data_IF_439079134587
#
_entry.id   IF_439079134587
#
_cell.length_a   1.000
_cell.length_b   1.000
_cell.length_c   1.000
_cell.angle_alpha   90.00
_cell.angle_beta   90.00
_cell.angle_gamma   90.00
#
_symmetry.space_group_name_H-M   'P 1'
#
loop_
_entity.id
_entity.type
_entity.pdbx_description
1 polymer ?
#
# COMPACT_ATOMS: atom_id res chain seq x y z
N UNK A 1 5.98 -20.89 0.03
CA UNK A 1 6.19 -19.54 0.74
C UNK A 1 4.93 -18.68 0.21
N UNK A 2 4.21 -18.36 0.96
CA UNK A 2 2.90 -18.11 0.81
C UNK A 2 2.73 -16.37 0.89
N UNK A 3 2.06 -15.60 -0.11
CA UNK A 3 2.19 -13.86 -0.10
C UNK A 3 1.15 -13.71 0.94
N UNK A 4 1.37 -12.47 1.24
CA UNK A 4 0.00 -11.82 2.56
C UNK A 4 -1.26 -11.85 1.96
N UNK A 5 -1.31 -11.76 0.35
CA UNK A 5 -2.13 -11.66 -0.17
C UNK A 5 -3.19 -12.85 -0.45
N UNK A 6 -2.20 -14.34 -0.51
CA UNK A 6 -2.59 -15.74 -0.46
C UNK A 6 -3.07 -15.85 1.03
N UNK A 7 -2.54 -15.43 2.01
CA UNK A 7 -2.71 -15.33 3.45
C UNK A 7 -4.17 -14.91 4.38
N UNK A 8 -4.47 -13.90 3.61
CA UNK A 8 -5.62 -12.86 3.53
C UNK A 8 -6.60 -13.47 2.97
N UNK A 9 -7.19 -14.16 1.67
CA UNK A 9 -8.28 -14.49 0.87
C UNK A 9 -7.76 -16.02 1.29
N UNK A 10 -7.07 -16.65 2.16
CA UNK A 10 -7.32 -17.86 2.69
C UNK A 10 -7.41 -18.55 4.03
N UNK A 11 -6.83 -18.06 4.66
CA UNK A 11 -6.60 -18.26 6.52
C UNK A 11 -7.23 -16.88 7.16
N UNK A 12 -7.35 -15.71 6.47
CA UNK A 12 -7.56 -14.43 7.30
C UNK A 12 -8.96 -13.67 6.89
N UNK A 13 -9.48 -14.12 5.84
CA UNK A 13 -10.95 -13.42 5.36
C UNK A 13 -11.58 -13.04 6.13
N UNK A 14 -11.68 -13.27 7.69
CA UNK A 14 -12.72 -12.46 8.74
C UNK A 14 -11.88 -11.35 8.62
N UNK A 15 -10.74 -10.65 8.48
CA UNK A 15 -10.28 -9.64 8.60
C UNK A 15 -10.97 -8.83 8.19
N UNK A 16 -11.96 -9.08 6.79
CA UNK A 16 -12.46 -8.19 5.65
C UNK A 16 -14.27 -8.78 5.76
N UNK A 17 -14.57 -9.29 6.84
CA UNK A 17 -16.35 -9.47 6.71
C UNK A 17 -17.07 -8.41 6.86
N UNK A 18 -17.88 -8.37 5.90
CA UNK A 18 -19.00 -7.11 6.56
C UNK A 18 -18.70 -5.66 6.16
N UNK A 19 -17.26 -5.34 5.68
CA UNK A 19 -16.28 -4.50 5.64
C UNK A 19 -16.67 -3.54 3.90
N UNK A 20 -16.83 -2.16 3.99
CA UNK A 20 -16.25 -1.81 2.90
C UNK A 20 -14.54 -1.94 2.69
N UNK A 21 -13.98 -2.29 1.97
CA UNK A 21 -12.60 -2.40 1.25
C UNK A 21 -12.36 -1.44 0.64
N UNK A 22 -11.20 -0.60 1.45
CA UNK A 22 -10.24 0.25 0.78
C UNK A 22 -8.45 -0.87 0.27
N UNK A 23 -8.28 -0.77 -1.15
CA UNK A 23 -7.22 -1.38 -1.62
C UNK A 23 -6.37 -0.51 -2.12
N UNK A 24 -4.92 0.05 -1.60
CA UNK A 24 -3.46 -0.20 -1.96
C UNK A 24 -2.59 -1.15 -2.85
N UNK A 25 -3.16 -0.64 -4.19
CA UNK A 25 -2.51 -2.00 -5.18
C UNK A 25 -1.81 -1.27 -6.13
N UNK A 26 -0.60 -2.19 -7.10
CA UNK A 26 -0.20 -1.84 -7.93
C UNK A 26 -0.11 -2.96 -8.82
N UNK A 27 0.83 -2.66 -9.92
CA UNK A 27 0.30 -4.01 -10.87
C UNK A 27 1.03 -5.62 -10.98
N UNK A 28 2.03 -5.37 -9.68
CA UNK A 28 2.33 -6.82 -8.85
C UNK A 28 1.83 -6.91 -7.34
N UNK A 29 0.72 -6.56 -7.58
CA UNK A 29 -0.55 -6.83 -6.85
C UNK A 29 -1.31 -8.50 -6.68
N UNK A 30 -0.06 -9.61 -6.96
CA UNK A 30 -0.76 -10.71 -7.69
C UNK A 30 -0.72 -12.12 -6.47
N UNK A 31 -1.28 -12.41 -6.75
CA UNK A 31 -1.23 -14.10 -5.68
C UNK A 31 -0.64 -14.62 -6.77
N UNK A 32 -0.30 -15.91 -5.81
CA UNK A 32 0.76 -16.97 -6.05
C UNK A 32 0.56 -17.60 -7.04
N UNK A 33 -0.96 -17.31 -7.98
CA UNK A 33 -1.59 -18.45 -9.14
C UNK A 33 -1.22 -16.60 -10.09
N UNK A 34 -0.95 -15.75 -10.13
CA UNK A 34 -0.48 -14.33 -10.88
C UNK A 34 -1.90 -13.68 -11.29
N UNK A 35 -2.81 -13.62 -10.42
CA UNK A 35 -4.19 -13.53 -10.10
C UNK A 35 -3.89 -12.38 -9.35
N UNK A 36 -4.52 -10.74 -9.83
CA UNK A 36 -4.59 -9.41 -9.56
C UNK A 36 -5.47 -9.93 -7.79
N UNK A 37 -4.95 -9.01 -6.51
CA UNK A 37 -5.95 -9.12 -5.62
C UNK A 37 -6.99 -8.17 -5.76
N UNK A 38 -7.17 -7.45 -6.68
CA UNK A 38 -8.61 -6.44 -6.99
C UNK A 38 -9.18 -7.43 -7.55
N UNK A 39 -8.99 -8.43 -8.56
CA UNK A 39 -10.01 -9.30 -9.53
C UNK A 39 -10.49 -10.17 -8.55
N UNK A 40 -9.66 -10.98 -7.36
CA UNK A 40 -10.06 -11.75 -6.57
C UNK A 40 -11.05 -11.38 -5.38
N UNK A 41 -10.73 -9.83 -5.17
CA UNK A 41 -11.56 -9.51 -3.75
C UNK A 41 -12.67 -9.19 -4.61
N UNK A 42 -13.11 -8.63 -6.03
CA UNK A 42 -14.24 -7.85 -6.60
C UNK A 42 -15.23 -9.39 -7.16
N UNK A 43 -14.20 -11.17 -7.16
CA UNK A 43 -15.07 -12.00 -7.70
C UNK A 43 -16.01 -12.42 -6.25
N UNK A 44 -15.52 -12.09 -4.79
CA UNK A 44 -16.41 -12.53 -3.47
C UNK A 44 -17.12 -11.42 -2.93
N UNK A 45 -18.31 -11.36 -3.25
CA UNK A 45 -19.17 -10.20 -3.27
C UNK A 45 -20.02 -10.39 -2.01
N UNK A 46 -19.66 -11.70 -1.52
CA UNK A 46 -20.90 -11.90 -0.65
C UNK A 46 -20.12 -11.84 1.08
N UNK A 47 -19.13 -11.70 1.02
CA UNK A 47 -18.45 -11.50 2.27
C UNK A 47 -18.00 -10.12 2.61
N UNK A 48 -17.35 -9.19 1.30
CA UNK A 48 -16.44 -8.00 1.93
C UNK A 48 -17.44 -6.81 0.42
N UNK A 49 -17.43 -5.94 0.58
CA UNK A 49 -17.57 -4.68 -0.68
C UNK A 49 -16.10 -3.90 -0.62
N UNK A 50 -15.50 -3.88 -2.32
CA UNK A 50 -14.18 -3.00 -2.50
C UNK A 50 -15.24 -1.93 -2.62
N UNK A 51 -14.70 -0.88 -2.46
CA UNK A 51 -15.34 0.27 -2.28
C UNK A 51 -14.42 1.27 -2.75
N UNK A 52 -13.07 1.56 -2.74
CA UNK A 52 -12.84 2.48 -2.93
C UNK A 52 -10.66 2.03 -3.34
N UNK A 53 -10.02 2.91 -4.52
CA UNK A 53 -8.49 2.13 -5.01
C UNK A 53 -8.28 2.77 -4.70
N UNK A 54 -6.93 2.85 -4.20
CA UNK A 54 -5.64 3.95 -4.33
C UNK A 54 -4.48 4.05 -5.05
N UNK A 55 -3.89 4.35 -5.43
CA UNK A 55 -2.70 3.92 -6.39
C UNK A 55 -1.63 4.90 -5.98
N UNK A 56 -0.30 4.07 -6.17
CA UNK A 56 1.08 5.16 -6.02
C UNK A 56 1.34 5.29 -6.68
N UNK A 57 2.76 6.08 -7.26
CA UNK A 57 3.44 6.98 -7.92
C UNK A 57 3.12 6.58 -9.92
N UNK A 58 2.89 5.06 -9.65
CA UNK A 58 2.40 4.30 -11.08
C UNK A 58 1.23 3.53 -11.03
N UNK A 59 0.12 4.55 -10.26
CA UNK A 59 -0.99 4.07 -10.12
C UNK A 59 -1.52 2.38 -10.14
N UNK A 60 -2.55 1.79 -10.38
CA UNK A 60 -3.14 0.39 -9.94
C UNK A 60 -2.94 -0.21 -11.33
N UNK A 61 -3.42 0.33 -12.49
CA UNK A 61 -3.56 -0.45 -13.06
C UNK A 61 -1.89 -0.30 -14.40
N UNK A 62 -1.45 0.51 -14.13
CA UNK A 62 0.09 0.40 -14.55
C UNK A 62 0.03 0.67 -16.09
N UNK A 63 -0.86 1.44 -16.45
CA UNK A 63 -1.59 2.22 -17.76
C UNK A 63 -0.82 3.21 -17.54
N UNK A 64 -0.25 3.63 -16.55
CA UNK A 64 -0.11 5.66 -16.56
C UNK A 64 1.52 5.63 -16.76
N UNK A 65 1.80 6.63 -17.56
CA UNK A 65 3.23 7.11 -17.62
C UNK A 65 3.99 7.54 -17.12
N UNK A 66 5.38 7.08 -16.75
CA UNK A 66 6.02 7.75 -15.87
C UNK A 66 6.04 8.80 -15.80
N UNK A 67 6.17 9.48 -14.64
CA UNK A 67 6.10 10.78 -14.12
C UNK A 67 5.20 12.05 -14.37
N UNK A 68 3.66 11.25 -14.59
CA UNK A 68 2.65 11.87 -14.73
C UNK A 68 2.07 11.93 -13.51
N UNK A 69 0.94 12.81 -13.28
CA UNK A 69 -0.11 12.74 -11.63
C UNK A 69 -1.18 12.05 -12.19
N UNK A 70 -0.74 11.10 -11.71
CA UNK A 70 -2.33 9.95 -11.85
C UNK A 70 -3.79 10.79 -11.52
N UNK A 71 -4.42 11.43 -11.99
CA UNK A 71 -5.55 12.27 -11.27
C UNK A 71 -6.02 11.21 -10.42
N UNK A 72 -7.14 11.33 -9.60
CA UNK A 72 -8.09 10.90 -9.45
C UNK A 72 -9.57 10.63 -10.45
N UNK A 73 -9.71 9.03 -10.55
CA UNK A 73 -10.77 8.90 -11.70
C UNK A 73 -11.34 7.67 -11.54
N UNK A 74 -12.18 6.97 -12.31
CA UNK A 74 -13.17 5.85 -11.86
C UNK A 74 -12.23 4.92 -12.94
N UNK A 75 -11.71 4.31 -12.04
CA UNK A 75 -11.01 2.64 -12.57
C UNK A 75 -12.12 1.81 -12.98
N UNK A 76 -12.08 1.96 -14.51
CA UNK A 76 -12.96 1.37 -15.73
C UNK A 76 -13.56 -0.14 -15.48
N UNK A 77 -12.76 -1.13 -15.29
CA UNK A 77 -12.82 -2.18 -15.07
C UNK A 77 -13.61 -2.64 -13.89
N UNK A 78 -13.93 -1.76 -13.09
CA UNK A 78 -14.71 -1.95 -12.09
C UNK A 78 -15.44 -0.91 -11.50
N UNK A 79 -15.66 0.48 -11.97
CA UNK A 79 -16.66 0.91 -11.60
C UNK A 79 -15.74 2.29 -10.40
N UNK A 80 -15.25 1.39 -9.93
CA UNK A 80 -14.73 2.39 -8.68
C UNK A 80 -14.05 3.44 -8.52
N UNK A 81 -14.11 4.04 -7.70
CA UNK A 81 -13.24 5.47 -7.03
C UNK A 81 -12.07 4.92 -6.81
N UNK A 82 -10.86 5.73 -7.98
CA UNK A 82 -9.61 5.38 -7.82
C UNK A 82 -8.76 6.33 -7.38
N UNK A 83 -7.92 6.43 -6.45
CA UNK A 83 -7.61 7.87 -5.82
C UNK A 83 -5.69 7.80 -6.16
N UNK A 84 -5.38 8.44 -6.64
CA UNK A 84 -3.85 8.87 -6.58
C UNK A 84 -3.70 9.31 -5.51
N UNK A 85 -2.11 8.41 -4.70
CA UNK A 85 -1.37 9.01 -3.93
C UNK A 85 -0.09 9.58 -4.29
N UNK A 86 -0.15 10.19 -5.43
CA UNK A 86 1.16 11.03 -5.91
C UNK A 86 0.73 12.25 -6.34
N UNK A 87 1.99 12.82 -6.55
CA UNK A 87 1.78 14.20 -6.50
C UNK A 87 3.33 15.31 -6.10
N UNK A 88 2.34 16.45 -6.07
CA UNK A 88 3.61 17.62 -6.01
C UNK A 88 4.00 17.85 -4.15
N UNK A 89 2.91 17.82 -3.61
CA UNK A 89 3.21 18.12 -2.25
C UNK A 89 2.56 16.79 -1.10
N UNK A 90 3.19 16.66 -0.17
CA UNK A 90 3.47 15.75 1.17
C UNK A 90 1.47 15.80 1.14
N UNK A 91 1.04 16.39 1.18
CA UNK A 91 -0.83 16.10 0.90
C UNK A 91 -1.46 15.36 -0.07
N UNK A 92 -0.67 15.46 -1.03
CA UNK A 92 -1.27 14.80 -2.07
C UNK A 92 -0.66 13.30 -2.12
N UNK A 93 0.26 12.83 -1.11
CA UNK A 93 1.21 11.26 -0.96
C UNK A 93 0.02 10.76 0.12
N UNK A 94 -0.91 11.22 0.64
CA UNK A 94 -1.94 10.65 1.88
C UNK A 94 -2.86 10.55 1.29
N UNK A 95 -3.71 9.58 1.85
CA UNK A 95 -5.62 9.66 1.72
C UNK A 95 -6.08 10.54 2.54
N UNK A 96 -6.58 11.60 1.85
CA UNK A 96 -7.84 12.12 2.32
C UNK A 96 -8.83 11.92 3.46
N UNK A 97 -9.66 12.80 4.21
CA UNK A 97 -10.82 12.03 4.90
C UNK A 97 -11.67 11.53 4.00
N UNK A 98 -11.95 12.28 3.23
CA UNK A 98 -13.19 12.06 2.08
C UNK A 98 -13.19 10.93 1.42
N UNK A 99 -11.90 10.55 0.88
CA UNK A 99 -11.44 9.13 0.48
C UNK A 99 -11.60 7.98 1.47
N UNK A 100 -11.20 8.46 2.92
CA UNK A 100 -11.14 7.07 3.65
C UNK A 100 -12.69 6.83 4.57
N UNK A 101 -13.63 7.89 4.11
CA UNK A 101 -14.62 7.89 4.67
C UNK A 101 -15.89 6.76 4.33
N UNK A 102 -15.14 6.85 2.40
CA UNK A 102 -15.21 5.06 1.83
C UNK A 102 -15.53 4.14 2.12
N UNK A 103 -14.04 3.89 3.43
CA UNK A 103 -14.05 2.56 3.37
C UNK A 103 -14.28 2.04 5.29
N UNK A 104 -14.13 0.96 5.73
CA UNK A 104 -14.04 0.71 6.96
C UNK A 104 -12.63 0.05 7.30
N UNK A 105 -11.87 -0.39 6.56
CA UNK A 105 -10.26 -0.94 6.60
C UNK A 105 -9.69 -0.91 5.35
N UNK A 106 -8.58 -0.75 5.38
CA UNK A 106 -7.63 -0.29 4.02
C UNK A 106 -6.87 -1.83 3.93
N UNK A 107 -6.78 -2.27 2.93
CA UNK A 107 -5.46 -3.12 2.50
C UNK A 107 -5.06 -2.67 1.88
N UNK A 108 -3.29 -3.07 2.15
CA UNK A 108 -2.22 -2.59 1.52
C UNK A 108 -1.45 -3.94 1.12
N UNK A 109 -1.31 -3.83 -0.40
CA UNK A 109 -0.57 -4.52 -1.09
C UNK A 109 0.54 -4.30 -2.08
N UNK A 110 1.68 -3.94 -1.76
CA UNK A 110 2.21 -3.68 -2.87
C UNK A 110 4.18 -4.35 -2.49
N UNK A 111 4.18 -4.31 -3.49
CA UNK A 111 6.11 -5.36 -3.83
C UNK A 111 6.61 -3.96 -4.35
N UNK A 112 7.09 -3.90 -2.77
CA UNK A 112 8.47 -2.99 -2.91
C UNK A 112 10.11 -3.77 -3.60
N UNK A 113 11.19 -3.11 -3.45
CA UNK A 113 12.59 -3.65 -3.77
C UNK A 113 13.18 -3.83 -2.90
N UNK A 114 13.22 -3.07 -1.46
CA UNK A 114 13.88 -2.92 -0.72
C UNK A 114 14.94 -1.87 -0.38
N UNK A 115 14.96 -0.73 -1.02
CA UNK A 115 15.83 0.16 -0.77
C UNK A 115 14.70 1.66 -0.51
N UNK A 116 15.33 2.42 0.35
CA UNK A 116 14.68 3.72 1.13
C UNK A 116 13.94 4.70 -0.09
N UNK A 117 14.98 4.60 -1.12
CA UNK A 117 14.31 5.33 -2.02
C UNK A 117 13.05 5.17 -3.27
N UNK A 118 12.72 3.74 -3.16
CA UNK A 118 11.64 3.16 -3.40
C UNK A 118 10.28 3.60 -2.67
N UNK A 119 9.43 4.60 -3.33
CA UNK A 119 8.52 4.95 -2.63
C UNK A 119 7.15 4.50 -1.82
N UNK A 120 6.91 3.17 -2.29
CA UNK A 120 5.87 2.52 -1.80
C UNK A 120 6.09 2.20 -0.41
N UNK A 121 7.08 1.96 0.65
CA UNK A 121 6.85 1.84 1.63
C UNK A 121 6.82 3.25 2.41
N UNK A 122 7.30 4.52 1.88
CA UNK A 122 6.57 5.25 2.23
C UNK A 122 5.28 5.59 2.28
N UNK A 123 4.79 5.31 0.80
CA UNK A 123 3.48 5.40 0.29
C UNK A 123 2.20 4.50 1.43
N UNK A 124 2.46 3.63 1.74
CA UNK A 124 2.24 2.68 2.71
C UNK A 124 2.00 3.18 4.46
N UNK A 125 2.96 4.11 4.51
CA UNK A 125 2.94 4.46 5.64
C UNK A 125 2.44 5.91 6.36
N UNK A 126 2.46 6.74 5.21
CA UNK A 126 1.55 7.90 4.69
C UNK A 126 -0.01 7.41 5.04
N UNK A 127 -0.69 6.31 4.36
CA UNK A 127 -1.42 5.34 4.51
C UNK A 127 -1.96 5.29 5.91
N UNK A 128 -0.56 4.34 6.54
CA UNK A 128 -1.13 4.46 7.64
C UNK A 128 -1.46 5.25 9.03
N UNK A 129 -0.71 6.36 8.67
CA UNK A 129 -0.79 7.71 9.55
C UNK A 129 -2.01 8.12 9.45
N UNK A 130 -2.58 8.43 8.08
CA UNK A 130 -3.68 8.65 7.68
C UNK A 130 -5.31 7.91 8.17
N UNK A 131 -4.69 6.30 8.00
CA UNK A 131 -5.71 5.82 8.72
C UNK A 131 -6.20 5.40 10.15
N UNK A 132 -4.78 5.70 11.04
CA UNK A 132 -4.57 6.03 12.57
C UNK A 132 -5.66 7.43 12.30
N UNK A 133 -5.26 8.34 12.27
CA UNK A 133 -6.26 9.89 12.13
C UNK A 133 -7.54 9.57 12.15
N UNK A 134 -8.00 8.82 11.54
CA UNK A 134 -9.41 8.21 11.26
C UNK A 134 -9.88 7.34 11.91
N UNK A 135 -9.58 6.50 12.46
CA UNK A 135 -9.48 4.93 12.81
C UNK A 135 -9.93 3.97 11.91
N UNK A 136 -9.18 3.82 11.00
CA UNK A 136 -9.38 2.96 9.94
C UNK A 136 -8.50 2.00 9.69
N UNK A 137 -8.66 0.36 10.60
CA UNK A 137 -8.10 -0.44 10.50
C UNK A 137 -6.82 -0.66 9.29
N UNK A 138 -5.77 -1.27 9.54
CA UNK A 138 -4.55 -1.23 8.16
C UNK A 138 -4.64 -3.08 7.70
N UNK A 139 -4.48 -3.40 7.22
CA UNK A 139 -4.44 -4.61 6.83
C UNK A 139 -3.06 -4.82 5.74
N UNK A 140 -1.81 -4.86 6.30
CA UNK A 140 -0.31 -5.01 5.45
C UNK A 140 -0.38 -6.60 4.75
N UNK A 141 -0.71 -6.86 3.31
CA UNK A 141 -0.42 -8.19 2.56
C UNK A 141 0.96 -7.68 2.93
N UNK A 142 1.99 -8.81 3.23
CA UNK A 142 2.88 -9.10 3.79
C UNK A 142 3.70 -9.25 2.22
N UNK A 143 5.41 -9.01 1.59
CA UNK A 143 5.73 -9.39 0.67
C UNK A 143 7.22 -9.33 0.69
N UNK A 144 8.01 -10.17 0.02
CA UNK A 144 9.39 -10.30 0.07
C UNK A 144 9.94 -9.45 -0.01
N UNK A 145 11.28 -8.75 0.53
CA UNK A 145 11.94 -8.06 0.23
C UNK A 145 13.02 -8.78 -0.94
N UNK A 146 13.12 -8.06 -1.85
CA UNK A 146 13.76 -9.08 -3.48
C UNK A 146 15.23 -9.07 -3.26
N UNK A 147 15.57 -8.15 -2.30
CA UNK A 147 17.08 -8.21 -2.24
C UNK A 147 17.65 -8.94 -0.61
N UNK A 148 16.78 -9.85 -0.44
CA UNK A 148 17.36 -11.02 0.36
C UNK A 148 16.77 -10.44 1.91
N UNK A 149 16.21 -9.40 2.83
CA UNK A 149 15.54 -9.56 3.09
C UNK A 149 16.46 -9.53 5.07
N UNK A 150 17.92 -9.79 4.61
CA UNK A 150 18.85 -9.79 5.59
C UNK A 150 19.98 -8.56 5.95
N UNK A 151 19.97 -8.06 4.47
CA UNK A 151 21.76 -7.42 4.54
C UNK A 151 21.04 -6.46 4.83
N UNK A 152 21.37 -5.15 5.89
CA UNK A 152 21.58 -3.77 5.88
C UNK A 152 22.76 -3.10 5.50
N UNK A 153 22.47 -2.03 4.81
CA UNK A 153 23.76 -1.22 4.13
C UNK A 153 23.50 0.44 3.89
N UNK A 154 24.21 1.38 4.23
CA UNK A 154 23.92 2.52 3.81
C UNK A 154 23.39 3.16 4.91
N UNK A 155 24.03 4.52 5.00
CA UNK A 155 23.58 5.51 6.85
C UNK A 155 22.03 5.66 6.33
N UNK A 156 21.73 5.80 7.73
CA UNK A 156 20.61 6.28 8.17
C UNK A 156 20.13 7.87 7.42
N UNK A 157 18.63 8.44 7.46
CA UNK A 157 18.69 9.46 7.11
C UNK A 157 18.54 10.70 7.79
N UNK A 158 19.55 11.36 7.33
CA UNK A 158 20.02 12.56 8.45
C UNK A 158 19.13 13.30 8.80
N UNK A 159 18.73 13.90 10.22
CA UNK A 159 17.66 14.69 10.93
C UNK A 159 17.87 16.30 9.69
N UNK A 160 16.52 16.66 9.61
CA UNK A 160 16.60 17.64 8.02
C UNK A 160 16.51 17.14 6.59
N UNK A 161 16.65 16.06 6.25
CA UNK A 161 16.77 15.27 5.04
C UNK A 161 15.35 14.61 4.77
N UNK A 162 14.73 14.53 6.02
CA UNK A 162 13.29 13.56 5.22
C UNK A 162 12.27 14.47 4.32
N UNK A 163 12.14 13.34 3.32
CA UNK A 163 11.20 13.32 2.69
C UNK A 163 10.81 12.58 1.30
N UNK A 164 10.03 12.58 0.31
CA UNK A 164 8.98 11.40 -0.29
C UNK A 164 10.05 10.16 -0.84
N UNK A 165 11.65 10.34 -0.85
CA UNK A 165 12.21 9.50 -1.12
C UNK A 165 12.81 8.57 0.36
N UNK A 166 12.14 9.00 1.54
CA UNK A 166 13.32 8.88 2.95
C UNK A 166 12.76 9.16 3.66
N UNK A 167 11.62 8.74 4.29
CA UNK A 167 10.62 9.76 5.30
C UNK A 167 11.10 9.76 6.79
N UNK A 168 11.84 8.33 6.85
CA UNK A 168 11.86 7.65 8.00
C UNK A 168 13.43 7.47 8.21
N UNK A 169 13.90 7.54 9.48
CA UNK A 169 15.21 6.91 9.43
C UNK A 169 15.42 5.27 9.19
N UNK A 170 15.51 4.87 8.40
CA UNK A 170 15.53 3.39 7.83
C UNK A 170 17.29 3.87 6.57
N UNK A 171 17.88 2.80 7.07
CA UNK A 171 18.96 2.27 5.78
C UNK A 171 18.71 2.48 4.25
N UNK A 172 19.61 2.77 3.79
CA UNK A 172 19.69 2.55 1.98
C UNK A 172 18.70 1.28 1.78
N UNK A 173 19.51 0.56 2.00
CA UNK A 173 18.95 -1.12 1.79
C UNK A 173 18.71 -1.03 3.49
N UNK A 174 17.35 -1.15 3.97
CA UNK A 174 17.01 -1.82 4.92
C UNK A 174 16.89 -2.75 5.88
N UNK A 175 16.71 -4.22 4.73
CA UNK A 175 16.18 -5.33 4.95
C UNK A 175 15.30 -5.99 5.36
N UNK A 176 14.25 -5.15 5.52
CA UNK A 176 12.79 -5.28 6.23
C UNK A 176 11.47 -6.05 5.06
N UNK A 177 10.63 -6.35 5.44
CA UNK A 177 9.51 -6.54 4.70
C UNK A 177 8.91 -5.36 4.52
N UNK A 178 7.65 -5.01 3.60
CA UNK A 178 6.93 -3.74 3.96
C UNK A 178 6.15 -4.34 5.33
N UNK A 179 5.62 -5.33 5.76
CA UNK A 179 5.06 -5.58 6.91
C UNK A 179 5.69 -5.34 7.88
N UNK A 180 7.22 -5.56 8.09
CA UNK A 180 8.27 -5.19 8.81
C UNK A 180 8.38 -4.04 9.44
N UNK A 181 8.50 -3.00 8.13
CA UNK A 181 8.63 -1.83 7.54
C UNK A 181 7.31 -1.32 8.26
N UNK A 182 6.10 -1.47 8.17
CA UNK A 182 5.11 -1.02 8.90
C UNK A 182 4.93 -0.88 10.14
N UNK A 183 5.77 -2.48 10.65
CA UNK A 183 5.49 -2.87 12.76
C UNK A 183 6.28 -1.46 13.02
N UNK A 184 7.87 -1.54 12.58
CA UNK A 184 8.69 -0.49 13.01
C UNK A 184 8.22 1.20 13.08
N UNK A 185 7.60 1.72 12.06
CA UNK A 185 7.08 2.68 11.62
C UNK A 185 6.06 2.89 12.54
N UNK A 186 5.12 2.14 13.07
CA UNK A 186 4.18 1.55 14.15
C UNK A 186 4.15 2.14 15.15
N UNK A 187 5.87 1.30 15.89
CA UNK A 187 6.04 1.05 17.33
C UNK A 187 6.98 2.52 17.89
N UNK A 188 8.16 2.89 16.52
CA UNK A 188 9.11 4.11 16.80
C UNK A 188 8.36 5.31 16.29
N UNK A 189 7.26 5.17 15.66
CA UNK A 189 6.93 6.76 15.37
C UNK A 189 5.58 7.15 15.03
#
# INVERSE_FOLDING_TARGET
>A
MRLGADVLLTDQRGLLQGKKVGLLAHPASLDSRGKHLLGLLLAEKKDWQVTALFGPEHGITGESLYMEPVESTTHQPSGLPAFSLYGKTLKSLSPKKNMLDLIDCLVIDLQDVGTRYYTYIWTATLCMEACAKYKKPVIVCDRPNPINGVTVEGELNEKGYASFVGLYPVPVRHGMTIGEIAHFINDVH
#
